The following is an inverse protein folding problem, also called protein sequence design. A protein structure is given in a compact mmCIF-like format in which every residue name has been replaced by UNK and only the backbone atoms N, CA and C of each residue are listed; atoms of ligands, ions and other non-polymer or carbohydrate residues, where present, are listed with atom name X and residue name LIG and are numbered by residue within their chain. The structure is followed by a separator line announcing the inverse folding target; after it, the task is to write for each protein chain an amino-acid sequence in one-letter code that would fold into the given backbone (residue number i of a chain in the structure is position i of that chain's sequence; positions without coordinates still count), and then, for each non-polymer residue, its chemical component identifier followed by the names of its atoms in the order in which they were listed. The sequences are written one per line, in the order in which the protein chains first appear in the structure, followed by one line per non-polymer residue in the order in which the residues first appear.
data_IF_773126912177
#
_entry.id   IF_773126912177
#
_cell.length_a   1.000
_cell.length_b   1.000
_cell.length_c   1.000
_cell.angle_alpha   90.00
_cell.angle_beta   90.00
_cell.angle_gamma   90.00
#
_symmetry.space_group_name_H-M   'P 1'
#
loop_
_entity.id
_entity.type
_entity.pdbx_description
1 polymer ?
#
# COMPACT_ATOMS: atom_id res chain seq x y z
N UNK A 1 3.05 1.80 5.13
CA UNK A 1 2.16 2.83 4.99
C UNK A 1 1.26 3.44 4.04
N UNK A 2 0.83 4.24 4.79
CA UNK A 2 -0.63 4.39 4.12
C UNK A 2 0.02 5.52 2.98
N UNK A 3 -0.42 5.55 1.78
CA UNK A 3 0.42 6.80 0.66
C UNK A 3 -0.44 6.82 -0.44
N UNK A 4 -0.46 7.67 -1.01
CA UNK A 4 -1.22 8.13 -2.55
C UNK A 4 -0.36 7.36 -4.01
N UNK A 5 -1.10 6.96 -4.52
CA UNK A 5 -0.20 6.31 -5.68
C UNK A 5 0.96 7.39 -6.65
N UNK A 6 0.58 8.57 -6.59
CA UNK A 6 1.51 9.59 -6.89
C UNK A 6 3.16 9.62 -5.80
N UNK A 7 2.49 8.97 -4.97
CA UNK A 7 3.70 9.52 -3.70
C UNK A 7 4.31 8.12 -3.77
N UNK A 8 3.80 7.20 -3.69
CA UNK A 8 4.16 5.80 -3.95
C UNK A 8 5.43 5.76 -4.74
N UNK A 9 5.05 6.08 -6.10
CA UNK A 9 5.73 5.86 -7.03
C UNK A 9 7.26 6.62 -7.29
N UNK A 10 7.09 7.73 -6.18
CA UNK A 10 8.48 8.21 -5.63
C UNK A 10 9.90 7.75 -5.39
N UNK A 11 9.36 6.97 -4.40
CA UNK A 11 9.54 5.74 -3.62
C UNK A 11 10.37 4.70 -3.69
N UNK A 12 11.73 4.26 -3.66
CA UNK A 12 12.57 3.05 -3.97
C UNK A 12 11.80 1.72 -2.97
N UNK A 13 11.92 0.41 -3.60
CA UNK A 13 10.83 -0.93 -3.23
C UNK A 13 12.37 -1.18 -3.22
N UNK A 14 12.48 -2.15 -2.25
CA UNK A 14 13.74 -2.91 -1.39
C UNK A 14 13.32 -4.11 -1.92
N UNK A 15 12.38 -4.64 -2.88
CA UNK A 15 12.06 -6.17 -3.40
C UNK A 15 11.98 -5.98 -4.68
N UNK A 16 12.05 -4.53 -5.48
CA UNK A 16 12.55 -4.35 -6.52
C UNK A 16 13.41 -3.84 -7.20
N UNK A 17 14.17 -4.92 -7.56
CA UNK A 17 16.04 -4.63 -7.48
C UNK A 17 16.13 -4.79 -9.39
N UNK A 18 17.32 -4.32 -9.85
CA UNK A 18 17.79 -4.41 -11.17
C UNK A 18 19.11 -5.67 -10.93
N UNK A 19 19.42 -6.23 -12.14
CA UNK A 19 20.58 -6.83 -11.72
C UNK A 19 21.69 -6.82 -11.32
N UNK A 20 21.83 -5.27 -11.60
CA UNK A 20 22.81 -4.59 -10.43
C UNK A 20 22.95 -4.09 -8.86
N UNK A 21 21.84 -5.00 -9.04
CA UNK A 21 21.44 -4.17 -6.84
C UNK A 21 20.74 -3.05 -7.14
N UNK A 22 20.70 -2.17 -7.99
CA UNK A 22 19.78 -0.94 -7.64
C UNK A 22 18.13 -1.26 -7.55
N UNK A 23 17.93 -0.37 -6.60
CA UNK A 23 16.49 -0.58 -6.58
C UNK A 23 15.74 0.23 -7.51
N UNK A 24 14.72 0.01 -8.01
CA UNK A 24 13.91 0.27 -8.69
C UNK A 24 12.57 1.55 -7.66
N UNK A 25 11.83 2.42 -8.32
CA UNK A 25 11.05 3.01 -7.91
C UNK A 25 10.01 2.03 -7.95
N UNK A 26 8.69 2.08 -6.95
CA UNK A 26 7.65 1.85 -6.97
C UNK A 26 6.34 1.49 -7.63
N UNK A 27 6.09 0.36 -8.53
CA UNK A 27 5.33 0.24 -8.97
C UNK A 27 3.64 0.76 -9.22
N UNK A 28 3.28 1.36 -7.71
CA UNK A 28 1.94 1.27 -7.10
C UNK A 28 0.97 0.96 -7.43
N UNK A 29 -0.06 1.25 -8.21
CA UNK A 29 -0.82 0.44 -8.79
C UNK A 29 -1.09 -0.64 -9.76
N UNK A 30 0.30 -0.35 -10.14
CA UNK A 30 0.86 -0.91 -11.38
C UNK A 30 0.88 -2.78 -10.65
N UNK A 31 1.62 -2.36 -9.13
CA UNK A 31 2.23 -3.51 -8.68
C UNK A 31 1.05 -4.61 -7.96
N UNK A 32 1.22 -6.12 -8.01
CA UNK A 32 0.24 -6.83 -7.54
C UNK A 32 -0.06 -7.25 -5.81
N UNK A 33 1.00 -6.44 -5.80
CA UNK A 33 1.16 -6.16 -4.24
C UNK A 33 0.81 -4.96 -3.29
N UNK A 34 0.19 -3.94 -4.07
CA UNK A 34 -0.61 -2.62 -4.36
C UNK A 34 -1.94 -2.71 -3.15
N UNK A 35 -2.50 -2.64 -2.33
CA UNK A 35 -3.91 -2.59 -2.17
C UNK A 35 -3.91 -1.28 -1.87
N UNK A 36 -5.89 -1.02 -2.14
CA UNK A 36 -6.75 0.16 -1.91
C UNK A 36 -6.67 -0.33 -0.34
N UNK A 37 -6.93 1.17 0.60
CA UNK A 37 -7.39 1.97 1.80
C UNK A 37 -8.98 1.22 2.25
N UNK A 38 -9.60 1.34 1.05
CA UNK A 38 -10.99 1.46 1.39
C UNK A 38 -12.16 2.37 1.26
N UNK A 39 -13.09 2.56 1.85
CA UNK A 39 -13.85 3.51 1.46
C UNK A 39 -13.59 4.55 2.63
N UNK A 40 -13.92 6.03 2.46
CA UNK A 40 -13.19 7.11 2.81
C UNK A 40 -11.97 7.58 2.67
N UNK A 41 -10.93 6.62 1.94
CA UNK A 41 -9.43 6.67 1.87
C UNK A 41 -9.16 6.63 0.05
N UNK A 42 -9.66 6.92 -0.08
CA UNK A 42 -9.84 7.26 -1.76
C UNK A 42 -8.68 7.60 -2.07
N UNK A 43 -8.45 7.03 -3.15
CA UNK A 43 -6.58 7.21 -3.91
C UNK A 43 -5.52 7.01 -3.06
N UNK A 44 -5.76 6.51 -1.71
CA UNK A 44 -4.84 6.09 -0.73
C UNK A 44 -4.63 4.38 -0.94
N UNK A 45 -3.31 3.99 -0.87
CA UNK A 45 -3.35 2.34 -0.85
C UNK A 45 -1.84 2.37 -0.14
N UNK A 46 -1.52 0.99 0.30
CA UNK A 46 -0.18 0.70 0.67
C UNK A 46 0.53 -0.40 0.02
N UNK A 47 1.45 -1.20 0.50
CA UNK A 47 2.32 -2.15 0.18
C UNK A 47 1.87 -3.36 0.97
N UNK A 48 1.17 -4.16 0.31
CA UNK A 48 0.66 -5.39 1.38
C UNK A 48 2.03 -6.38 2.15
N UNK A 49 2.98 -6.17 1.04
CA UNK A 49 4.21 -6.78 1.49
C UNK A 49 4.76 -5.70 3.13
N UNK A 50 4.88 -4.61 3.05
CA UNK A 50 5.14 -3.99 4.17
C UNK A 50 3.82 -3.83 5.64
N UNK A 51 2.81 -4.82 5.42
CA UNK A 51 2.10 -4.96 6.21
C UNK A 51 0.68 -3.59 6.01
N UNK A 52 -0.55 -4.32 6.70
CA UNK A 52 -1.05 -3.08 6.58
C UNK A 52 -0.83 -1.70 7.57
N UNK A 53 -1.39 -0.75 6.83
CA UNK A 53 -1.51 0.14 7.86
C UNK A 53 -2.23 0.73 9.22
N UNK A 54 -1.61 0.52 10.65
CA UNK A 54 -2.79 1.00 11.65
C UNK A 54 -3.95 1.20 11.10
N UNK A 55 -4.02 3.09 10.23
CA UNK A 55 -5.37 3.60 10.38
C UNK A 55 -6.13 2.65 9.46
N UNK A 56 -5.83 1.38 8.65
CA UNK A 56 -6.25 0.79 7.60
C UNK A 56 -6.99 -0.26 8.88
N UNK A 57 -6.15 -0.90 9.59
CA UNK A 57 -6.45 -1.86 10.46
C UNK A 57 -7.41 -1.76 11.11
N UNK A 58 -7.59 -0.50 11.98
CA UNK A 58 -8.69 0.30 12.64
C UNK A 58 -10.01 0.41 11.98
N UNK A 59 -9.89 1.07 10.34
CA UNK A 59 -11.38 1.48 9.94
C UNK A 59 -11.86 -0.51 9.20
N UNK A 60 -11.18 -1.59 9.06
CA UNK A 60 -11.24 -3.33 9.08
C UNK A 60 -11.75 -3.50 10.32
N UNK A 61 -11.56 -3.20 11.38
CA UNK A 61 -12.30 -3.94 12.80
C UNK A 61 -13.13 -3.62 12.77
N UNK A 62 -13.73 -1.85 12.66
CA UNK A 62 -14.84 -1.23 12.76
C UNK A 62 -16.04 -1.79 12.06
N UNK A 63 -15.97 -2.38 10.49
CA UNK A 63 -16.62 -3.18 9.85
C UNK A 63 -16.84 -3.95 9.79
N UNK A 64 -15.75 -4.97 10.61
CA UNK A 64 -16.64 -6.02 11.01
C UNK A 64 -17.16 -6.29 12.21
N UNK A 65 -16.96 -5.06 13.04
CA UNK A 65 -18.15 -5.22 14.14
C UNK A 65 -19.54 -4.91 14.26
N UNK A 66 -19.07 -4.34 12.98
CA UNK A 66 -21.40 -3.97 12.79
C UNK A 66 -21.56 -4.89 11.45
N UNK A 67 -20.82 -5.78 11.41
CA UNK A 67 -21.43 -6.88 10.56
C UNK A 67 -21.71 -8.26 11.43
N UNK A 68 -21.63 -8.17 13.06
CA UNK A 68 -22.01 -8.79 14.02
C UNK A 68 -23.39 -8.28 14.64
#
# INVERSE_FOLDING_TARGET
MLLKESEAKFKYCPLLKTHDDKLKFCQAAMCMMWRPAGEGQEGLGYCGLAGAPVQVMAVLRERRSKEE
#
